data_IF_048026016305
#
_entry.id   IF_048026016305
#
_cell.length_a   1.000
_cell.length_b   1.000
_cell.length_c   1.000
_cell.angle_alpha   90.00
_cell.angle_beta   90.00
_cell.angle_gamma   90.00
#
_symmetry.space_group_name_H-M   'P 1'
#
loop_
_entity.id
_entity.type
_entity.pdbx_description
1 polymer ?
#
# COMPACT_ATOMS: atom_id res chain seq x y z
N UNK A 1 -22.16 -17.02 19.06
CA UNK A 1 -21.52 -16.17 18.55
C UNK A 1 -20.27 -15.74 19.25
N UNK A 2 -19.28 -16.53 18.39
CA UNK A 2 -17.79 -16.20 19.29
C UNK A 2 -17.42 -14.58 18.91
N UNK A 3 -17.06 -13.61 20.20
CA UNK A 3 -16.61 -12.35 20.23
C UNK A 3 -15.23 -12.67 19.27
N UNK A 4 -14.87 -12.38 18.04
CA UNK A 4 -14.24 -12.40 17.07
C UNK A 4 -13.66 -11.36 18.01
N UNK A 5 -12.15 -11.97 19.00
CA UNK A 5 -11.31 -11.26 19.35
C UNK A 5 -10.74 -9.66 18.60
N UNK A 6 -10.84 -8.65 19.15
CA UNK A 6 -10.87 -7.18 18.33
C UNK A 6 -9.13 -7.72 18.01
N UNK A 7 -8.81 -6.86 16.28
CA UNK A 7 -7.60 -6.83 15.73
C UNK A 7 -6.90 -5.85 16.69
N UNK A 8 -6.29 -5.95 17.72
CA UNK A 8 -5.98 -4.71 18.34
C UNK A 8 -4.79 -5.05 18.14
N UNK A 9 -3.82 -3.22 17.59
CA UNK A 9 -2.65 -3.69 16.44
C UNK A 9 -2.19 -3.88 15.39
N UNK A 10 -3.86 -3.89 14.54
CA UNK A 10 -3.92 -3.66 13.20
C UNK A 10 -4.06 -2.34 12.56
N UNK A 11 -3.22 -2.25 11.73
CA UNK A 11 -3.34 -0.91 11.25
C UNK A 11 -3.77 -0.48 9.61
N UNK A 12 -3.23 -1.39 8.44
CA UNK A 12 -3.79 -1.70 7.55
C UNK A 12 -3.20 -3.26 6.63
N UNK A 13 -4.02 -3.22 5.66
CA UNK A 13 -3.88 -4.13 4.13
C UNK A 13 -2.42 -2.94 3.50
N UNK A 14 -1.26 -3.50 2.99
CA UNK A 14 -0.80 -2.88 1.65
C UNK A 14 -0.70 -3.45 0.30
N UNK A 15 -0.86 -2.74 -0.71
CA UNK A 15 -1.49 -3.24 -1.85
C UNK A 15 -0.83 -2.30 -2.69
N UNK A 16 0.31 -2.62 -3.30
CA UNK A 16 0.89 -1.72 -4.74
C UNK A 16 0.63 -2.06 -5.96
N UNK A 17 -0.12 -1.24 -6.46
CA UNK A 17 -0.47 -0.84 -7.63
C UNK A 17 -0.19 -0.26 -8.77
N UNK A 18 -0.41 -0.59 -9.55
CA UNK A 18 0.66 -0.10 -11.07
C UNK A 18 0.31 1.32 -11.58
N UNK A 19 -0.58 2.29 -10.76
CA UNK A 19 -1.13 3.47 -11.48
C UNK A 19 -2.34 3.56 -9.71
N UNK A 20 -1.65 4.21 -8.96
CA UNK A 20 -1.99 5.08 -7.90
C UNK A 20 -3.08 5.94 -7.61
N UNK A 21 -3.61 6.93 -8.74
CA UNK A 21 -4.63 7.32 -8.76
C UNK A 21 -6.05 6.58 -9.54
N UNK A 22 -5.75 5.30 -10.81
CA UNK A 22 -6.51 4.81 -11.06
C UNK A 22 -6.87 3.88 -10.11
N UNK A 23 -6.30 3.22 -8.88
CA UNK A 23 -6.47 2.50 -8.22
C UNK A 23 -7.70 3.09 -7.36
N UNK A 24 -7.07 4.30 -6.74
CA UNK A 24 -8.07 4.81 -5.44
C UNK A 24 -9.62 5.20 -6.29
N UNK A 25 -9.78 5.38 -7.46
CA UNK A 25 -11.15 5.95 -8.20
C UNK A 25 -11.18 3.85 -8.50
N UNK A 26 -11.15 3.18 -8.42
CA UNK A 26 -11.37 1.90 -8.54
C UNK A 26 -11.72 1.53 -7.33
N UNK A 27 -11.04 1.54 -6.17
CA UNK A 27 -11.18 1.26 -5.06
C UNK A 27 -12.52 1.71 -4.06
N UNK A 28 -12.53 3.35 -4.91
CA UNK A 28 -13.58 4.08 -4.47
C UNK A 28 -15.06 3.39 -4.60
N UNK A 29 -15.03 3.25 -6.09
CA UNK A 29 -16.17 2.54 -6.69
C UNK A 29 -16.74 1.38 -6.40
N UNK A 30 -15.68 0.43 -6.12
CA UNK A 30 -16.21 -1.10 -6.09
C UNK A 30 -16.43 -1.46 -4.79
N UNK A 31 -15.65 -0.81 -3.37
CA UNK A 31 -15.65 -0.92 -1.65
C UNK A 31 -16.35 0.18 -1.20
N UNK A 32 -16.41 1.35 -1.59
CA UNK A 32 -16.78 2.55 -1.55
C UNK A 32 -15.66 3.78 -0.49
N UNK A 33 -14.11 2.81 -0.76
CA UNK A 33 -13.63 3.50 -0.19
C UNK A 33 -12.98 4.72 -0.11
N UNK A 34 -12.60 5.33 0.73
CA UNK A 34 -12.20 7.03 0.93
C UNK A 34 -11.01 7.08 1.05
N UNK A 35 -10.51 8.10 0.44
CA UNK A 35 -8.40 8.23 0.64
C UNK A 35 -8.67 9.73 1.57
N UNK A 36 -7.14 9.24 2.11
CA UNK A 36 -6.27 10.32 2.79
C UNK A 36 -5.27 11.09 0.76
N UNK A 37 -5.05 12.25 1.92
CA UNK A 37 -3.78 12.54 0.38
C UNK A 37 -3.21 11.72 0.03
N UNK A 38 -2.54 12.05 -1.50
CA UNK A 38 -1.45 10.94 -1.48
C UNK A 38 0.06 11.78 -1.04
N UNK A 39 0.60 11.18 -0.26
CA UNK A 39 1.89 11.04 0.23
C UNK A 39 2.86 10.92 -0.90
N UNK A 40 3.83 11.92 -0.99
CA UNK A 40 5.29 11.81 -1.97
C UNK A 40 6.23 11.94 -1.47
N UNK A 41 6.83 11.14 -1.61
CA UNK A 41 8.89 10.85 -1.25
C UNK A 41 9.67 11.14 -2.50
N UNK A 42 10.10 11.74 -2.81
CA UNK A 42 10.81 11.75 -4.72
C UNK A 42 12.30 10.78 -4.02
N UNK A 43 13.10 11.62 -3.23
CA UNK A 43 14.18 10.46 -2.73
C UNK A 43 13.79 9.34 -1.73
N UNK A 44 13.55 8.47 -1.10
CA UNK A 44 13.04 7.69 -0.33
C UNK A 44 14.39 7.01 -0.77
N UNK A 45 15.49 6.78 0.61
CA UNK A 45 16.31 5.92 0.56
C UNK A 45 15.98 4.29 1.44
N UNK A 46 16.32 3.58 0.76
CA UNK A 46 15.78 1.67 1.04
C UNK A 46 16.70 1.27 0.72
N UNK A 47 16.78 0.21 1.50
CA UNK A 47 18.27 -1.00 1.59
C UNK A 47 17.52 -2.41 1.12
N UNK A 48 17.81 -2.97 0.61
CA UNK A 48 17.31 -4.13 -0.42
C UNK A 48 17.99 -5.40 1.32
N UNK A 49 17.27 -7.10 0.53
CA UNK A 49 17.36 -7.56 1.30
C UNK A 49 18.70 -8.19 1.30
N UNK A 50 19.79 -7.86 -0.06
CA UNK A 50 21.10 -8.55 -0.07
C UNK A 50 22.19 -6.54 0.47
N UNK A 51 22.06 -5.89 0.99
CA UNK A 51 22.43 -4.83 1.52
C UNK A 51 22.37 -3.92 0.67
N UNK A 52 22.05 -3.74 -1.57
CA UNK A 52 22.04 -3.01 -1.53
C UNK A 52 21.58 -1.90 -1.12
N UNK A 53 21.83 -0.45 -1.62
CA UNK A 53 20.77 0.88 -0.92
C UNK A 53 20.73 1.43 -2.39
N UNK A 54 19.41 2.20 -1.96
CA UNK A 54 19.13 2.68 -2.89
C UNK A 54 18.41 3.53 -2.91
N UNK A 55 18.00 4.91 -3.81
CA UNK A 55 17.14 6.02 -3.26
C UNK A 55 15.63 6.24 -4.83
N UNK A 56 14.91 5.73 -4.36
CA UNK A 56 13.37 5.63 -5.13
C UNK A 56 12.52 6.69 -5.16
N UNK A 57 11.64 7.16 -5.90
CA UNK A 57 10.36 7.72 -5.55
C UNK A 57 9.35 6.96 -5.30
N UNK A 58 8.62 7.29 -3.83
CA UNK A 58 7.69 6.67 -3.25
C UNK A 58 6.36 7.92 -3.41
N UNK A 59 4.84 6.51 -3.89
CA UNK A 59 3.87 7.40 -3.86
C UNK A 59 3.06 6.40 -3.32
N UNK A 60 2.68 6.77 -1.88
CA UNK A 60 1.22 6.27 -1.15
C UNK A 60 -0.07 6.63 -0.82
N UNK A 61 -0.97 6.34 -1.04
CA UNK A 61 -1.93 6.83 0.17
C UNK A 61 -3.02 5.99 1.23
N UNK A 62 -3.46 6.27 2.19
CA UNK A 62 -3.79 5.07 3.32
C UNK A 62 -5.53 5.37 3.37
N UNK A 63 -6.08 4.40 3.02
CA UNK A 63 -7.88 4.94 3.23
C UNK A 63 -8.12 5.12 4.45
N UNK A 64 -9.44 6.53 4.77
CA UNK A 64 -9.25 7.07 5.57
C UNK A 64 -10.76 6.35 6.84
N UNK A 65 -11.48 5.36 6.46
CA UNK A 65 -12.15 4.10 7.07
C UNK A 65 -11.97 3.00 6.78
N UNK A 66 -12.62 1.97 7.32
CA UNK A 66 -12.54 0.29 7.06
C UNK A 66 -13.17 0.43 5.63
N UNK A 67 -12.35 -0.64 4.93
CA UNK A 67 -11.28 -1.40 5.37
C UNK A 67 -10.00 -0.54 5.24
N UNK A 68 -9.45 -0.66 6.33
CA UNK A 68 -8.30 0.06 6.38
C UNK A 68 -6.94 -0.64 5.39
N UNK A 69 -6.43 0.13 4.44
CA UNK A 69 -5.75 -0.17 3.27
C UNK A 69 -4.61 0.46 2.77
N UNK A 70 -3.31 0.70 2.56
CA UNK A 70 -2.60 1.51 2.14
C UNK A 70 -2.49 0.84 0.50
N UNK A 71 -2.62 1.63 -0.73
CA UNK A 71 -1.93 1.77 -1.76
C UNK A 71 -0.63 1.90 -2.39
N UNK A 72 0.09 1.67 -2.63
CA UNK A 72 1.35 2.11 -2.86
C UNK A 72 1.54 1.98 -4.26
N UNK A 73 2.03 3.69 -5.32
CA UNK A 73 2.79 3.41 -6.82
C UNK A 73 3.48 2.16 -7.26
N UNK A 74 3.88 1.44 -7.68
CA UNK A 74 4.31 0.83 -8.37
C UNK A 74 5.91 1.18 -8.69
N UNK A 75 6.72 0.53 -8.46
CA UNK A 75 8.44 1.58 -8.91
C UNK A 75 9.20 0.17 -9.41
N UNK A 76 9.14 -0.44 -10.71
CA UNK A 76 9.94 -1.30 -11.03
C UNK A 76 11.21 -1.32 -10.60
N UNK A 77 11.98 -2.50 -10.48
CA UNK A 77 12.85 -2.86 -10.17
C UNK A 77 13.20 -2.72 -8.63
N UNK A 78 12.15 -2.86 -7.81
CA UNK A 78 12.10 -2.23 -6.55
C UNK A 78 11.11 -3.27 -5.45
N UNK A 79 11.31 -3.36 -4.12
CA UNK A 79 10.22 -4.02 -3.65
C UNK A 79 8.77 -3.63 -3.56
N UNK A 80 9.02 -2.35 -4.44
CA UNK A 80 7.42 -2.26 -4.76
C UNK A 80 6.93 -2.57 -6.16
N UNK A 81 7.33 -3.99 -6.80
CA UNK A 81 7.03 -4.18 -7.92
C UNK A 81 5.67 -5.32 -8.47
N UNK A 82 4.99 -5.01 -8.88
CA UNK A 82 3.58 -5.62 -9.25
C UNK A 82 4.18 -6.91 -10.04
N UNK A 83 3.43 -8.05 -10.02
CA UNK A 83 3.74 -9.49 -10.55
C UNK A 83 2.74 -9.77 -10.72
N UNK A 84 2.57 -11.09 -11.16
CA UNK A 84 1.33 -11.80 -11.90
C UNK A 84 0.73 -12.88 -10.73
N UNK A 85 1.25 -12.85 -9.71
CA UNK A 85 0.45 -13.85 -8.77
C UNK A 85 -0.16 -12.53 -7.57
N UNK A 86 0.24 -11.68 -7.00
CA UNK A 86 -0.78 -11.20 -6.36
C UNK A 86 0.41 -10.27 -5.25
N UNK A 87 -0.46 -8.76 -5.89
CA UNK A 87 0.54 -7.64 -4.99
C UNK A 87 -0.18 -7.35 -3.59
N UNK A 88 -0.47 -8.03 -3.05
CA UNK A 88 -0.54 -7.74 -1.47
C UNK A 88 0.46 -8.22 -0.90
N UNK A 89 1.43 -6.88 -0.40
CA UNK A 89 2.15 -6.68 -0.08
C UNK A 89 3.12 -6.94 1.79
N UNK A 90 2.08 -6.50 2.41
CA UNK A 90 2.12 -6.58 3.66
C UNK A 90 0.63 -6.38 4.44
N UNK A 91 1.03 -6.59 5.70
CA UNK A 91 -0.14 -6.49 6.80
C UNK A 91 0.84 -5.63 7.78
N UNK A 92 -0.01 -4.06 7.84
CA UNK A 92 0.82 -3.09 8.89
C UNK A 92 0.14 -3.41 10.31
N UNK A 93 0.87 -3.27 11.49
CA UNK A 93 0.38 -3.51 12.89
C UNK A 93 1.05 -1.86 13.31
#
# INVERSE_FOLDING_TARGET
>A
MSAGGAMEGYFHVGIVVPDLEAARAHFADVLGAEWGPILETPDLAVRLGDGTELTVPNRICYSTAHPYLELIQEVPGTPWVCNEHSNLHHIGF
#
